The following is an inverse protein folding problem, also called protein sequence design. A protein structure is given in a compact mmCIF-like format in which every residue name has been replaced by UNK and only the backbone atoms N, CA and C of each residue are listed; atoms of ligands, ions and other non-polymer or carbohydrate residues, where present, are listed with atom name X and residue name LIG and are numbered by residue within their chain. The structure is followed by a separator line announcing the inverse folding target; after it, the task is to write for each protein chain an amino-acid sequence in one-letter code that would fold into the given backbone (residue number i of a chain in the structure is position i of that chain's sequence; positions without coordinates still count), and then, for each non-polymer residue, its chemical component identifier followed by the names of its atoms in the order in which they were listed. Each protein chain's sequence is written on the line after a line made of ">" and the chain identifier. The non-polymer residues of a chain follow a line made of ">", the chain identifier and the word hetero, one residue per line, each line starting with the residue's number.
data_IF_490726655470
#
_entry.id   IF_490726655470
#
_cell.length_a   1.000
_cell.length_b   1.000
_cell.length_c   1.000
_cell.angle_alpha   90.00
_cell.angle_beta   90.00
_cell.angle_gamma   90.00
#
_symmetry.space_group_name_H-M   'P 1'
#
loop_
_entity.id
_entity.type
_entity.pdbx_description
1 polymer ?
#
# COMPACT_ATOMS: atom_id res chain seq x y z
N UNK A 1 38.85 -0.10 -8.97
CA UNK A 1 38.34 -1.04 -7.43
C UNK A 1 39.39 -0.36 -6.68
N UNK A 2 40.75 -1.04 -6.53
CA UNK A 2 41.95 -0.64 -5.35
C UNK A 2 42.00 1.01 -5.30
N UNK A 3 41.99 1.59 -6.15
CA UNK A 3 41.97 3.13 -5.97
C UNK A 3 40.45 3.84 -5.26
N UNK A 4 39.78 3.47 -5.82
CA UNK A 4 38.01 4.02 -5.40
C UNK A 4 38.19 3.52 -3.78
N UNK A 5 38.18 2.00 -3.52
CA UNK A 5 38.52 1.80 -2.25
C UNK A 5 39.30 2.24 -1.17
N UNK A 6 40.65 3.35 -1.39
CA UNK A 6 41.67 4.04 -1.20
C UNK A 6 41.20 4.90 -0.79
N UNK A 7 40.74 5.60 -1.77
CA UNK A 7 40.15 6.65 -1.81
C UNK A 7 38.81 6.89 -0.48
N UNK A 8 37.97 6.29 -0.83
CA UNK A 8 36.58 6.12 0.36
C UNK A 8 37.56 6.09 1.84
N UNK A 9 38.60 5.24 2.13
CA UNK A 9 39.19 4.83 3.19
C UNK A 9 39.85 6.30 3.95
N UNK A 10 40.65 6.77 2.77
CA UNK A 10 40.69 7.84 3.00
C UNK A 10 40.44 9.28 3.31
N UNK A 11 39.10 8.92 2.61
CA UNK A 11 38.35 10.75 2.95
C UNK A 11 37.34 10.15 4.63
N UNK A 12 37.23 8.96 4.78
CA UNK A 12 36.67 9.03 5.93
C UNK A 12 37.66 8.09 7.15
N UNK A 13 38.32 8.96 7.25
CA UNK A 13 40.26 8.08 7.64
C UNK A 13 39.74 8.02 9.08
N UNK A 14 38.60 8.70 9.94
CA UNK A 14 38.38 9.04 11.22
C UNK A 14 37.34 7.76 11.87
N UNK A 15 36.62 7.47 10.79
CA UNK A 15 35.39 6.25 10.79
C UNK A 15 35.41 5.18 10.29
N UNK A 16 36.03 4.26 10.46
CA UNK A 16 36.23 2.82 9.79
C UNK A 16 34.68 2.42 9.28
N UNK A 17 33.52 2.70 10.26
CA UNK A 17 31.65 2.01 9.79
C UNK A 17 31.69 2.83 8.71
N UNK A 18 31.84 4.10 8.76
CA UNK A 18 31.69 5.19 7.13
C UNK A 18 31.96 4.93 6.49
N UNK A 19 33.15 4.58 6.19
CA UNK A 19 33.90 3.94 5.02
C UNK A 19 33.68 2.85 4.60
N UNK A 20 33.25 1.73 5.40
CA UNK A 20 32.54 0.43 5.27
C UNK A 20 31.43 0.52 4.58
N UNK A 21 30.35 1.27 5.05
CA UNK A 21 28.82 2.00 4.45
C UNK A 21 28.66 2.47 3.24
N UNK A 22 30.56 3.69 3.11
CA UNK A 22 30.44 4.21 1.68
C UNK A 22 30.85 3.36 0.68
N UNK A 23 31.68 2.02 1.22
CA UNK A 23 31.88 1.53 0.04
C UNK A 23 30.84 0.57 -0.38
N UNK A 24 29.89 0.26 0.58
CA UNK A 24 28.85 -1.03 0.32
C UNK A 24 27.78 -0.10 -0.87
N UNK A 25 27.17 1.29 -0.84
CA UNK A 25 27.10 2.10 -1.49
C UNK A 25 27.46 2.38 -2.75
N UNK A 26 28.82 2.55 -2.83
CA UNK A 26 29.82 2.78 -4.68
C UNK A 26 29.43 1.59 -4.95
N UNK A 27 29.89 0.26 -4.40
CA UNK A 27 30.01 -0.77 -5.20
C UNK A 27 28.81 -1.63 -5.53
N UNK A 28 27.86 -1.99 -4.40
CA UNK A 28 26.47 -2.59 -4.16
C UNK A 28 25.52 -1.85 -5.04
N UNK A 29 25.69 -0.71 -4.60
CA UNK A 29 23.54 -0.14 -4.93
C UNK A 29 24.30 0.92 -6.12
N UNK A 30 25.40 1.33 -7.12
CA UNK A 30 25.45 1.44 -8.29
C UNK A 30 25.50 0.44 -9.35
N UNK A 31 24.57 0.70 -10.34
CA UNK A 31 24.28 -0.31 -11.10
C UNK A 31 25.95 -0.98 -11.81
N UNK A 32 26.05 -0.03 -12.83
CA UNK A 32 26.78 0.05 -13.58
C UNK A 32 28.26 -0.72 -12.97
N UNK A 33 28.44 0.07 -11.68
CA UNK A 33 29.60 -0.98 -10.78
C UNK A 33 29.28 -2.25 -10.57
N UNK A 34 28.03 -2.51 -10.04
CA UNK A 34 27.83 -3.39 -9.63
C UNK A 34 28.11 -4.36 -10.55
N UNK A 35 27.08 -4.46 -11.70
CA UNK A 35 27.01 -5.12 -12.74
C UNK A 35 28.83 -5.56 -13.23
N UNK A 36 29.50 -5.11 -13.54
CA UNK A 36 31.01 -4.97 -13.70
C UNK A 36 31.20 -5.93 -12.55
N UNK A 37 31.55 -5.71 -11.13
CA UNK A 37 31.82 -6.81 -10.47
C UNK A 37 31.20 -7.90 -10.31
N UNK A 38 29.70 -8.28 -10.56
CA UNK A 38 28.82 -9.51 -10.69
C UNK A 38 29.59 -10.16 -11.54
N UNK A 39 29.84 -9.22 -13.12
CA UNK A 39 30.26 -10.44 -14.27
C UNK A 39 31.88 -10.99 -13.99
N UNK A 40 32.79 -10.00 -13.06
CA UNK A 40 33.90 -10.62 -12.63
C UNK A 40 33.62 -11.82 -11.74
N UNK A 41 32.68 -12.01 -11.21
CA UNK A 41 32.45 -12.90 -10.33
C UNK A 41 31.98 -13.96 -11.04
N UNK A 42 31.70 -14.32 -11.94
CA UNK A 42 30.90 -14.80 -12.88
C UNK A 42 29.12 -14.95 -12.54
N UNK A 43 28.35 -13.87 -11.71
CA UNK A 43 27.28 -13.94 -11.45
C UNK A 43 26.30 -12.92 -12.44
N UNK A 44 25.18 -13.65 -13.05
CA UNK A 44 24.92 -13.54 -14.51
C UNK A 44 23.23 -12.64 -13.93
N UNK A 45 22.83 -12.56 -13.00
CA UNK A 45 21.45 -12.40 -12.77
C UNK A 45 21.33 -11.08 -11.43
N UNK A 46 20.46 -10.50 -11.00
CA UNK A 46 20.57 -9.13 -10.27
C UNK A 46 20.57 -9.58 -9.01
N UNK A 47 21.40 -8.58 -8.37
CA UNK A 47 21.57 -8.83 -7.19
C UNK A 47 19.85 -8.36 -5.97
N UNK A 48 19.36 -7.28 -6.73
CA UNK A 48 18.39 -6.68 -6.19
C UNK A 48 16.78 -7.86 -5.51
N UNK A 49 17.16 -9.05 -6.21
CA UNK A 49 16.18 -10.14 -6.27
C UNK A 49 16.66 -10.64 -4.78
N UNK A 50 17.40 -10.50 -4.43
CA UNK A 50 18.31 -11.18 -3.13
C UNK A 50 18.19 -11.04 -1.86
N UNK A 51 17.43 -9.32 -2.22
CA UNK A 51 17.64 -8.76 -0.75
C UNK A 51 16.32 -8.99 -0.22
N UNK A 52 16.00 -9.03 0.69
CA UNK A 52 15.44 -9.12 1.90
C UNK A 52 14.18 -8.05 1.62
N UNK A 53 12.98 -8.57 0.96
CA UNK A 53 12.01 -7.61 1.30
C UNK A 53 11.60 -6.61 2.17
N UNK A 54 11.83 -6.61 3.55
CA UNK A 54 12.20 -6.12 4.59
C UNK A 54 12.93 -4.91 4.59
N UNK A 55 14.24 -4.90 3.92
CA UNK A 55 15.48 -3.76 4.06
C UNK A 55 15.06 -2.92 3.07
N UNK A 56 14.50 -3.59 2.08
CA UNK A 56 13.81 -2.98 0.61
C UNK A 56 13.75 -1.43 0.53
N UNK A 57 12.81 -1.24 1.36
CA UNK A 57 12.19 0.75 1.56
C UNK A 57 13.89 1.43 1.55
N UNK A 58 14.92 0.97 2.61
CA UNK A 58 16.19 1.34 3.23
C UNK A 58 16.85 1.90 2.40
N UNK A 59 17.05 0.38 1.44
CA UNK A 59 17.98 0.48 0.30
C UNK A 59 17.16 1.16 -1.08
N UNK A 60 16.31 1.17 -1.11
CA UNK A 60 15.62 1.94 -2.42
C UNK A 60 15.57 3.55 -2.01
N UNK A 61 15.19 4.13 -1.26
CA UNK A 61 15.59 5.56 -0.62
C UNK A 61 17.07 5.77 -0.19
N UNK A 62 17.95 4.76 0.32
CA UNK A 62 19.62 4.72 -0.07
C UNK A 62 20.06 5.16 -1.69
N UNK A 63 19.58 4.32 -2.62
CA UNK A 63 19.93 4.35 -3.87
C UNK A 63 19.46 5.57 -4.68
N UNK A 64 18.13 6.10 -4.33
CA UNK A 64 17.43 7.62 -4.52
C UNK A 64 18.67 8.76 -3.75
N UNK A 65 18.84 8.91 -2.76
CA UNK A 65 19.55 10.08 -2.54
C UNK A 65 21.27 9.80 -3.04
N UNK A 66 21.52 9.09 -2.96
CA UNK A 66 23.08 8.78 -3.96
C UNK A 66 23.50 8.75 -5.38
N UNK A 67 22.27 8.08 -6.02
CA UNK A 67 22.79 7.38 -7.47
C UNK A 67 21.53 8.26 -8.21
N UNK A 68 21.06 8.33 -7.30
CA UNK A 68 19.20 9.34 -8.59
C UNK A 68 18.27 8.36 -8.91
N UNK A 69 17.58 8.82 -10.00
CA UNK A 69 16.20 8.58 -10.28
C UNK A 69 16.14 7.24 -10.76
N UNK A 70 17.86 7.25 -12.06
CA UNK A 70 17.58 6.40 -12.90
C UNK A 70 18.27 5.10 -12.50
N UNK A 71 19.12 4.71 -11.29
CA UNK A 71 19.54 3.92 -10.54
C UNK A 71 18.23 3.10 -9.72
N UNK A 72 17.67 4.63 -9.47
CA UNK A 72 16.34 3.84 -8.48
C UNK A 72 15.79 2.98 -8.80
N UNK A 73 15.05 4.08 -10.14
CA UNK A 73 14.27 2.80 -11.43
C UNK A 73 14.93 1.80 -11.64
N UNK A 74 15.99 1.60 -11.96
CA UNK A 74 16.70 0.25 -12.41
C UNK A 74 16.86 -0.96 -10.92
N UNK A 75 16.85 0.01 -9.74
CA UNK A 75 16.40 -0.53 -8.29
C UNK A 75 15.00 -1.19 -8.31
N UNK A 76 14.08 -0.71 -8.88
CA UNK A 76 12.77 -1.04 -8.15
C UNK A 76 12.45 -1.93 -9.05
N UNK A 77 12.38 -2.13 -10.31
CA UNK A 77 12.48 -3.04 -11.66
C UNK A 77 12.68 -4.18 -11.39
N UNK A 78 14.19 -4.17 -10.77
CA UNK A 78 14.97 -5.43 -10.84
C UNK A 78 14.17 -6.02 -9.23
N UNK A 79 13.99 -5.23 -8.16
CA UNK A 79 13.16 -5.74 -7.21
C UNK A 79 11.86 -6.23 -7.31
N UNK A 80 11.09 -6.13 -8.27
CA UNK A 80 9.42 -6.34 -8.43
C UNK A 80 8.75 -7.69 -8.64
N UNK A 81 10.16 -8.09 -8.93
CA UNK A 81 9.63 -9.30 -9.70
C UNK A 81 10.05 -10.74 -8.08
N UNK A 82 10.57 -10.29 -7.36
CA UNK A 82 11.22 -10.73 -5.67
C UNK A 82 9.73 -10.33 -5.46
N UNK A 83 9.42 -9.12 -4.89
CA UNK A 83 7.86 -8.70 -4.34
C UNK A 83 7.30 -9.58 -4.66
N UNK A 84 6.86 -9.56 -6.27
CA UNK A 84 5.31 -10.86 -6.08
C UNK A 84 5.63 -11.94 -5.78
N UNK A 85 7.16 -12.51 -6.37
CA UNK A 85 7.49 -13.76 -5.81
C UNK A 85 7.41 -14.56 -3.90
N UNK A 86 7.26 -13.52 -3.53
CA UNK A 86 7.08 -12.90 -2.13
C UNK A 86 5.53 -12.90 -1.37
N UNK A 87 5.10 -12.24 -2.18
CA UNK A 87 3.78 -12.41 -1.72
C UNK A 87 2.55 -13.40 -2.11
N UNK A 88 1.78 -13.36 -0.50
CA UNK A 88 0.87 -14.46 -0.29
C UNK A 88 -0.25 -14.48 -1.12
N UNK A 89 -0.51 -14.33 -2.20
CA UNK A 89 -1.33 -14.03 -3.10
C UNK A 89 -2.79 -14.72 -2.96
N UNK A 90 -2.64 -15.71 -1.87
CA UNK A 90 -4.17 -15.99 -1.09
C UNK A 90 -4.23 -15.33 -0.07
N UNK A 91 -3.23 -14.78 0.71
CA UNK A 91 -4.01 -14.10 1.85
C UNK A 91 -4.35 -12.35 1.25
N UNK A 92 -3.95 -12.13 0.28
CA UNK A 92 -3.75 -10.84 -0.38
C UNK A 92 -5.24 -10.85 -1.10
N UNK A 93 -5.94 -12.17 -1.14
CA UNK A 93 -7.25 -12.61 -2.16
C UNK A 93 -8.03 -12.70 -0.73
N UNK A 94 -7.84 -13.00 0.16
CA UNK A 94 -8.91 -13.32 1.44
C UNK A 94 -9.06 -11.94 1.87
N UNK A 95 -8.06 -10.74 2.22
CA UNK A 95 -7.88 -9.17 2.62
C UNK A 95 -9.43 -8.54 1.65
N UNK A 96 -9.11 -8.95 1.01
CA UNK A 96 -9.76 -7.99 -0.48
C UNK A 96 -11.64 -8.64 0.17
N UNK A 97 -11.50 -9.83 0.32
CA UNK A 97 -13.07 -10.52 0.56
C UNK A 97 -13.43 -9.77 1.73
N UNK A 98 -12.57 -10.22 2.86
CA UNK A 98 -13.08 -9.79 4.33
C UNK A 98 -13.24 -7.85 4.17
N UNK A 99 -12.56 -7.54 3.16
CA UNK A 99 -13.03 -5.65 3.40
C UNK A 99 -14.28 -5.76 2.87
N UNK A 100 -14.65 -6.52 1.26
CA UNK A 100 -16.04 -6.37 1.12
C UNK A 100 -16.85 -6.98 1.64
N UNK A 101 -16.60 -8.09 2.31
CA UNK A 101 -17.57 -8.66 3.32
C UNK A 101 -17.60 -7.32 4.40
N UNK A 102 -17.11 -6.74 5.25
CA UNK A 102 -17.15 -5.60 5.77
C UNK A 102 -17.76 -4.72 5.64
N UNK A 103 -17.79 -3.95 4.00
CA UNK A 103 -18.40 -2.57 3.53
C UNK A 103 -19.85 -3.54 3.15
N UNK A 104 -20.27 -4.67 2.67
CA UNK A 104 -21.56 -5.48 2.63
C UNK A 104 -22.42 -5.41 3.86
N UNK A 105 -22.05 -5.96 4.82
CA UNK A 105 -22.58 -5.66 6.05
C UNK A 105 -22.80 -4.25 6.55
N UNK A 106 -21.81 -3.04 6.61
CA UNK A 106 -22.54 -1.77 6.36
C UNK A 106 -23.67 -1.35 5.91
N UNK A 107 -23.70 -1.51 4.77
CA UNK A 107 -24.81 -1.18 3.46
C UNK A 107 -26.12 -1.91 3.72
N UNK A 108 -26.15 -3.22 4.35
CA UNK A 108 -26.90 -3.60 5.21
C UNK A 108 -28.04 -3.20 6.42
N UNK A 109 -27.00 -3.39 7.16
CA UNK A 109 -27.31 -1.95 8.92
C UNK A 109 -27.41 -0.25 7.82
N UNK A 110 -27.53 -0.01 6.75
CA UNK A 110 -27.74 0.99 6.58
C UNK A 110 -29.29 0.87 5.43
N UNK A 111 -29.69 0.04 4.77
CA UNK A 111 -30.51 -0.44 4.32
C UNK A 111 -32.39 -0.83 5.58
N UNK A 112 -31.42 -1.29 6.44
CA UNK A 112 -32.32 -1.90 7.89
C UNK A 112 -32.50 -0.42 8.66
N UNK A 113 -31.35 0.43 9.02
CA UNK A 113 -32.03 1.91 9.15
C UNK A 113 -32.89 2.46 8.41
N UNK A 114 -32.79 2.47 7.26
CA UNK A 114 -33.88 3.25 6.33
C UNK A 114 -35.30 2.45 6.07
N UNK A 115 -35.11 1.27 6.09
CA UNK A 115 -36.79 0.59 6.25
C UNK A 115 -37.60 0.94 7.58
N UNK A 116 -36.89 0.97 8.97
CA UNK A 116 -37.48 1.86 9.60
C UNK A 116 -37.82 2.82 9.93
N UNK A 117 -36.86 3.70 9.48
CA UNK A 117 -37.52 5.38 8.99
C UNK A 117 -38.84 5.41 8.02
N UNK A 118 -38.93 4.29 7.14
CA UNK A 118 -39.86 4.30 6.27
C UNK A 118 -41.13 4.04 6.60
N UNK A 119 -40.97 2.95 7.83
CA UNK A 119 -41.92 2.11 8.34
C UNK A 119 -42.91 2.98 9.34
N UNK A 120 -42.21 4.00 10.09
CA UNK A 120 -42.19 4.74 10.77
C UNK A 120 -43.19 6.38 9.94
N UNK A 121 -42.76 6.34 8.98
CA UNK A 121 -43.80 7.52 8.01
C UNK A 121 -45.06 7.21 8.25
N UNK A 122 -44.61 5.64 7.14
CA UNK A 122 -46.15 4.82 7.11
C UNK A 122 -46.91 5.06 7.52
N UNK A 123 -46.59 4.84 8.94
CA UNK A 123 -47.65 4.37 10.29
C UNK A 123 -48.32 6.12 10.19
N UNK A 124 -47.02 6.94 10.54
CA UNK A 124 -47.42 8.20 10.72
C UNK A 124 -48.89 9.09 9.61
N UNK A 125 -48.39 8.44 8.30
CA UNK A 125 -49.29 8.44 7.08
C UNK A 125 -50.59 8.00 7.17
N UNK A 126 -50.67 6.75 7.96
CA UNK A 126 -51.68 5.99 7.92
C UNK A 126 -52.79 6.80 9.17
N UNK A 127 -52.28 6.82 10.51
CA UNK A 127 -53.26 7.91 11.75
C UNK A 127 -53.85 8.92 11.01
N UNK A 128 -52.88 10.42 10.27
CA UNK A 128 -53.55 11.45 9.61
C UNK A 128 -54.52 10.83 8.85
N UNK A 129 -55.11 10.16 8.27
CA UNK A 129 -56.20 9.59 7.20
C UNK A 129 -57.07 9.33 7.73
N UNK A 130 -57.27 8.59 9.27
CA UNK A 130 -58.35 8.25 10.08
C UNK A 130 -58.66 9.31 10.47
N UNK A 131 -58.22 10.25 10.97
CA UNK A 131 -58.50 11.61 11.83
C UNK A 131 -59.61 12.22 11.15
N UNK A 132 -58.57 12.35 9.55
CA UNK A 132 -59.36 13.21 8.46
C UNK A 132 -61.15 12.61 7.83
N UNK A 133 -61.56 11.38 8.01
CA UNK A 133 -62.47 10.87 7.97
C UNK A 133 -63.38 10.41 9.26
N UNK A 134 -62.66 10.42 9.86
CA UNK A 134 -63.94 11.08 11.28
C UNK A 134 -64.54 12.44 11.53
N UNK A 135 -63.58 13.12 11.04
CA UNK A 135 -64.22 14.54 10.75
C UNK A 135 -64.80 15.45 9.75
N UNK A 136 -64.87 14.59 8.75
CA UNK A 136 -66.08 14.98 7.89
C UNK A 136 -67.59 14.21 8.14
N UNK A 137 -67.64 13.39 8.96
CA UNK A 137 -69.09 12.46 9.06
C UNK A 137 -69.80 13.09 9.48
N UNK A 138 -69.20 14.15 10.56
CA UNK A 138 -70.18 15.15 11.31
C UNK A 138 -71.11 16.49 10.89
N UNK A 139 -70.75 16.91 9.81
CA UNK A 139 -71.42 17.65 8.79
C UNK A 139 -72.52 17.78 8.59
N UNK A 140 -73.14 16.58 8.48
CA UNK A 140 -74.45 16.12 7.96
C UNK A 140 -75.78 16.05 8.48
N UNK A 141 -75.32 16.49 9.84
CA UNK A 141 -76.49 16.14 10.47
C UNK A 141 -77.18 17.38 11.57
N UNK A 142 -77.08 18.24 11.20
CA UNK A 142 -78.22 19.44 11.32
C UNK A 142 -78.98 20.20 9.94
N UNK A 143 -80.23 20.19 9.78
CA UNK A 143 -80.88 20.14 9.16
C UNK A 143 -82.56 20.55 10.05
#
# INVERSE_FOLDING_TARGET
>A
HIDTATGINRNNGSDPNAAGREKVIQTQLHSETRAVLCRLQGIDRSLYSEIDPLHLPEVLSLIAQRHGEGELYAAVLSSIMTLFSTMNREKCIQQERDYHAAKAAEHIAKVEELDKELATIKEAAAMRSQDNVCSQSNKRRRT
#
